data_IF_956193259171
#
_entry.id   IF_956193259171
#
_cell.length_a   1.000
_cell.length_b   1.000
_cell.length_c   1.000
_cell.angle_alpha   90.00
_cell.angle_beta   90.00
_cell.angle_gamma   90.00
#
_symmetry.space_group_name_H-M   'P 1'
#
loop_
_entity.id
_entity.type
_entity.pdbx_description
1 polymer ?
#
# COMPACT_ATOMS: atom_id res chain seq x y z
N UNK A 1 -6.82 5.34 21.37
CA UNK A 1 -6.17 4.51 20.74
C UNK A 1 -5.68 5.65 19.49
N UNK A 2 -3.87 6.01 19.49
CA UNK A 2 -4.20 6.99 18.45
C UNK A 2 -4.08 6.88 16.98
N UNK A 3 -4.93 7.91 16.70
CA UNK A 3 -5.15 7.84 15.03
C UNK A 3 -3.99 7.67 14.68
N UNK A 4 -4.03 5.99 13.64
CA UNK A 4 -2.58 6.51 12.64
C UNK A 4 -2.56 7.62 11.82
N UNK A 5 -1.60 8.55 11.66
CA UNK A 5 -1.74 9.68 11.00
C UNK A 5 -1.81 9.58 9.65
N UNK A 6 -0.63 8.67 9.23
CA UNK A 6 -0.56 7.92 7.44
C UNK A 6 -1.81 7.46 6.73
N UNK A 7 -2.43 6.40 7.79
CA UNK A 7 -3.59 6.20 7.00
C UNK A 7 -4.74 7.23 7.10
N UNK A 8 -4.93 8.20 7.18
CA UNK A 8 -5.81 9.51 7.16
C UNK A 8 -5.49 10.12 6.30
N UNK A 9 -4.08 10.60 5.78
CA UNK A 9 -3.84 11.33 4.51
C UNK A 9 -4.08 10.87 3.10
N UNK A 10 -4.35 9.33 3.39
CA UNK A 10 -4.55 8.24 2.04
C UNK A 10 -5.88 7.63 1.71
N UNK A 11 -6.61 8.64 2.58
CA UNK A 11 -8.30 8.15 2.79
C UNK A 11 -8.81 9.07 1.60
N UNK A 12 -9.54 8.47 0.84
CA UNK A 12 -10.47 9.22 -0.10
C UNK A 12 -12.38 9.64 0.67
N UNK A 13 -12.32 8.73 1.76
CA UNK A 13 -13.28 8.41 2.82
C UNK A 13 -12.83 7.62 4.23
N UNK A 14 -14.09 7.97 5.30
CA UNK A 14 -13.97 7.97 6.33
C UNK A 14 -15.52 7.39 6.86
N UNK A 15 -15.07 6.26 7.56
CA UNK A 15 -16.70 5.87 7.96
C UNK A 15 -16.14 5.85 9.19
N UNK A 16 -16.86 6.00 10.52
CA UNK A 16 -17.36 5.64 11.76
C UNK A 16 -18.50 4.08 11.66
N UNK A 17 -18.08 3.07 12.32
CA UNK A 17 -18.78 2.31 12.29
C UNK A 17 -19.01 2.45 14.02
N UNK A 18 -20.12 1.58 13.99
CA UNK A 18 -21.01 0.96 15.28
C UNK A 18 -22.12 2.90 15.89
N UNK A 19 -22.11 3.06 14.90
CA UNK A 19 -22.94 4.50 15.58
C UNK A 19 -24.55 4.55 15.42
N UNK A 20 -24.96 3.42 17.25
CA UNK A 20 -25.97 3.18 17.10
C UNK A 20 -26.19 2.80 18.98
N UNK A 21 -27.23 2.63 19.44
CA UNK A 21 -27.94 2.68 20.88
C UNK A 21 -26.54 4.23 21.26
N UNK A 22 -26.34 3.66 22.46
CA UNK A 22 -25.45 4.17 23.44
C UNK A 22 -23.83 4.83 22.85
N UNK A 23 -23.97 4.43 21.47
CA UNK A 23 -22.38 4.41 21.29
C UNK A 23 -22.96 5.70 19.87
N UNK A 24 -23.90 5.99 19.31
CA UNK A 24 -24.51 7.35 18.62
C UNK A 24 -23.74 8.66 18.86
N UNK A 25 -23.56 9.12 20.20
CA UNK A 25 -22.67 10.17 20.62
C UNK A 25 -21.50 10.32 20.31
N UNK A 26 -20.93 9.44 21.04
CA UNK A 26 -19.69 8.90 20.70
C UNK A 26 -19.20 8.65 19.34
N UNK A 27 -19.46 8.53 18.19
CA UNK A 27 -19.53 7.88 17.04
C UNK A 27 -19.37 9.78 16.19
N UNK A 28 -20.66 10.21 16.57
CA UNK A 28 -20.56 11.05 15.99
C UNK A 28 -19.46 12.25 16.34
N UNK A 29 -19.29 12.37 17.77
CA UNK A 29 -18.23 12.93 17.80
C UNK A 29 -16.56 12.98 17.54
N UNK A 30 -16.65 11.92 17.16
CA UNK A 30 -15.29 10.92 16.39
C UNK A 30 -15.28 11.11 15.14
N UNK A 31 -16.45 11.33 14.31
CA UNK A 31 -16.73 11.76 13.05
C UNK A 31 -16.75 13.43 12.89
N UNK A 32 -17.11 14.19 14.06
CA UNK A 32 -16.69 15.32 13.93
C UNK A 32 -15.04 15.65 14.19
N UNK A 33 -14.01 15.40 14.78
CA UNK A 33 -12.95 14.83 14.99
C UNK A 33 -11.97 14.74 14.21
N UNK A 34 -12.44 13.41 13.22
CA UNK A 34 -11.94 13.31 12.12
C UNK A 34 -11.92 14.25 10.84
N UNK A 35 -13.33 14.79 10.76
CA UNK A 35 -13.41 16.00 9.64
C UNK A 35 -12.31 17.24 9.94
N UNK A 36 -12.47 17.44 11.35
CA UNK A 36 -11.48 18.90 11.75
C UNK A 36 -10.23 17.96 11.53
N UNK A 37 -9.42 17.10 11.87
CA UNK A 37 -8.47 16.48 11.20
C UNK A 37 -8.32 16.82 9.78
N UNK A 38 -9.03 15.98 8.91
CA UNK A 38 -8.67 16.70 7.41
C UNK A 38 -8.70 17.51 7.35
N UNK A 39 -9.26 18.75 7.29
CA UNK A 39 -8.69 20.19 7.10
C UNK A 39 -7.16 20.50 7.35
N UNK A 40 -6.83 20.17 8.13
CA UNK A 40 -4.96 20.45 8.53
C UNK A 40 -4.21 19.19 7.52
N UNK A 41 -4.66 18.61 6.69
CA UNK A 41 -3.83 18.06 5.33
C UNK A 41 -3.93 18.67 4.51
N UNK A 42 -2.60 18.66 3.57
CA UNK A 42 -2.50 19.27 2.33
C UNK A 42 -3.74 18.53 1.43
N UNK A 43 -4.45 20.01 0.18
CA UNK A 43 -4.78 19.45 -0.68
C UNK A 43 -4.62 17.75 -1.54
N UNK A 44 -5.62 17.01 -1.62
CA UNK A 44 -5.78 15.70 -1.89
C UNK A 44 -5.13 15.73 -3.70
N UNK A 45 -4.17 15.02 -4.02
CA UNK A 45 -3.94 15.19 -5.39
C UNK A 45 -5.30 14.92 -6.54
N UNK A 46 -6.00 14.01 -6.24
CA UNK A 46 -7.19 14.12 -6.92
C UNK A 46 -8.14 15.32 -6.97
N UNK A 47 -8.36 16.01 -6.06
CA UNK A 47 -8.90 17.21 -5.84
C UNK A 47 -10.42 17.12 -5.38
N UNK A 48 -10.47 15.94 -5.12
CA UNK A 48 -11.32 15.12 -3.95
C UNK A 48 -10.94 15.91 -2.42
N UNK A 49 -12.17 16.19 -1.72
CA UNK A 49 -12.57 16.72 -0.74
C UNK A 49 -13.35 15.02 0.16
N UNK A 50 -12.09 14.80 1.16
CA UNK A 50 -12.43 13.22 1.64
C UNK A 50 -13.71 13.50 2.70
N UNK A 51 -14.92 12.46 2.76
CA UNK A 51 -16.12 12.88 3.66
C UNK A 51 -16.36 12.19 4.45
N UNK A 52 -16.15 12.23 6.05
CA UNK A 52 -17.05 11.46 7.06
C UNK A 52 -18.05 11.51 7.44
N UNK A 53 -18.61 10.26 7.62
CA UNK A 53 -19.72 9.55 7.43
C UNK A 53 -20.18 8.47 8.33
N UNK A 54 -20.82 8.22 9.62
CA UNK A 54 -21.58 7.49 10.03
C UNK A 54 -22.11 6.35 9.69
N UNK A 55 -21.77 5.10 10.38
CA UNK A 55 -22.74 3.84 9.81
C UNK A 55 -23.42 3.01 11.03
N UNK A 56 -24.24 2.09 10.81
CA UNK A 56 -24.39 1.20 11.89
C UNK A 56 -24.30 -0.10 11.15
N UNK A 57 -23.57 -1.36 10.67
CA UNK A 57 -23.54 -2.23 10.18
C UNK A 57 -24.68 -3.32 11.16
N UNK A 58 -24.90 -3.02 12.21
CA UNK A 58 -25.59 -4.28 12.73
C UNK A 58 -27.83 -3.54 12.47
N UNK A 59 -27.41 -2.50 12.42
CA UNK A 59 -28.62 -1.88 12.07
C UNK A 59 -28.94 -1.51 10.80
N UNK A 60 -28.28 -1.67 9.66
CA UNK A 60 -27.96 -1.37 8.14
C UNK A 60 -28.29 0.08 8.18
N UNK A 61 -27.72 0.81 8.47
CA UNK A 61 -28.29 2.45 8.94
C UNK A 61 -27.11 2.98 8.46
N UNK A 62 -27.13 3.82 7.20
CA UNK A 62 -26.21 5.08 6.90
C UNK A 62 -25.10 4.14 5.72
N UNK A 63 -25.58 3.05 5.28
CA UNK A 63 -25.23 2.16 4.07
C UNK A 63 -25.04 2.70 2.83
N UNK A 64 -26.09 3.47 2.18
CA UNK A 64 -26.89 3.55 1.31
C UNK A 64 -25.84 5.23 1.27
N UNK A 65 -25.54 6.08 2.07
CA UNK A 65 -25.28 7.39 2.08
C UNK A 65 -23.55 6.59 1.60
N UNK A 66 -23.01 5.81 2.53
CA UNK A 66 -21.71 5.42 1.95
C UNK A 66 -21.64 4.95 0.48
N UNK A 67 -22.04 4.13 -0.14
CA UNK A 67 -22.15 4.13 -1.76
C UNK A 67 -22.49 5.63 -2.56
N UNK A 68 -23.45 5.87 -2.10
CA UNK A 68 -23.53 7.37 -2.82
C UNK A 68 -22.21 8.39 -2.75
N UNK A 69 -21.70 8.27 -1.61
CA UNK A 69 -20.12 8.68 -1.76
C UNK A 69 -19.32 8.18 -2.46
N UNK A 70 -18.97 6.84 -2.11
CA UNK A 70 -18.01 6.24 -3.35
C UNK A 70 -18.44 6.12 -4.59
N UNK A 71 -19.53 6.12 -5.34
CA UNK A 71 -19.79 6.79 -6.72
C UNK A 71 -19.53 8.05 -6.91
N UNK A 72 -20.39 9.19 -6.16
CA UNK A 72 -19.79 10.52 -5.88
C UNK A 72 -18.27 10.78 -6.54
N UNK A 73 -17.34 9.80 -5.24
CA UNK A 73 -15.62 9.61 -5.52
C UNK A 73 -15.31 8.98 -7.14
N UNK A 74 -15.96 8.19 -7.42
CA UNK A 74 -15.45 7.49 -8.58
C UNK A 74 -15.95 8.78 -9.81
N UNK A 75 -17.39 9.00 -9.77
CA UNK A 75 -17.43 9.90 -10.79
C UNK A 75 -16.91 11.16 -10.77
N UNK A 76 -16.21 11.60 -9.86
CA UNK A 76 -15.32 13.03 -9.44
C UNK A 76 -13.89 12.93 -10.09
N UNK A 77 -13.18 11.46 -9.47
CA UNK A 77 -12.15 11.23 -10.11
C UNK A 77 -12.27 10.74 -11.75
N UNK A 78 -12.92 10.54 -12.23
CA UNK A 78 -13.42 10.11 -13.62
C UNK A 78 -13.58 11.32 -14.12
N UNK A 79 -14.23 11.98 -14.20
CA UNK A 79 -14.34 13.56 -14.71
C UNK A 79 -13.47 14.44 -15.09
N UNK A 80 -12.41 14.50 -13.82
CA UNK A 80 -11.08 14.96 -13.44
C UNK A 80 -10.17 14.41 -14.45
N UNK A 81 -10.32 12.94 -15.02
CA UNK A 81 -9.33 12.12 -15.15
C UNK A 81 -8.05 11.95 -14.35
N UNK A 82 -8.34 11.55 -13.21
CA UNK A 82 -7.45 11.48 -11.70
C UNK A 82 -7.64 9.94 -12.15
N UNK A 83 -8.65 9.19 -12.14
CA UNK A 83 -8.93 7.93 -11.99
C UNK A 83 -8.11 7.36 -13.10
N UNK A 84 -7.90 7.57 -14.09
CA UNK A 84 -6.90 7.16 -15.52
C UNK A 84 -5.41 7.44 -14.94
N UNK A 85 -4.80 8.40 -14.52
CA UNK A 85 -3.75 8.92 -14.31
C UNK A 85 -3.25 7.76 -12.99
N UNK A 86 -3.82 7.88 -12.06
CA UNK A 86 -3.39 6.67 -10.20
C UNK A 86 -3.46 5.11 -11.43
N UNK A 87 -4.58 4.65 -11.87
CA UNK A 87 -4.75 3.13 -13.00
C UNK A 87 -2.93 3.07 -13.44
N UNK A 88 -2.46 4.13 -14.37
CA UNK A 88 -1.26 4.36 -14.74
C UNK A 88 0.08 4.06 -14.44
N UNK A 89 -0.37 4.61 -12.94
CA UNK A 89 0.78 4.48 -11.90
C UNK A 89 0.63 3.56 -11.60
N UNK A 90 -0.57 2.84 -10.94
CA UNK A 90 -0.54 1.55 -10.24
C UNK A 90 0.29 0.13 -11.55
N UNK A 91 0.05 0.52 -12.93
CA UNK A 91 0.17 -0.23 -13.49
C UNK A 91 2.06 -0.35 -13.87
N UNK A 92 2.79 0.85 -13.68
CA UNK A 92 4.04 1.34 -14.36
C UNK A 92 4.05 0.63 -12.89
N UNK A 93 3.83 0.90 -11.09
CA UNK A 93 4.29 0.09 -10.22
C UNK A 93 4.17 -1.32 -10.22
N UNK A 94 3.38 -1.52 -10.89
CA UNK A 94 2.82 -3.51 -11.01
C UNK A 94 4.34 -4.06 -12.15
N UNK A 95 4.24 -3.01 -12.85
CA UNK A 95 5.42 -3.93 -14.29
C UNK A 95 6.71 -3.94 -13.39
N UNK A 96 7.58 -2.48 -12.54
CA UNK A 96 8.37 -2.89 -11.57
C UNK A 96 8.66 -4.11 -10.90
N UNK A 97 7.72 -3.80 -10.01
CA UNK A 97 7.82 -4.99 -8.96
C UNK A 97 7.59 -6.31 -9.51
N UNK A 98 6.89 -6.60 -10.68
CA UNK A 98 7.09 -8.13 -11.57
C UNK A 98 7.93 -8.26 -12.00
N UNK A 99 8.84 -7.23 -12.12
CA UNK A 99 10.07 -7.51 -13.23
C UNK A 99 11.61 -7.88 -11.56
N UNK A 100 11.56 -6.72 -10.50
CA UNK A 100 11.91 -7.41 -9.59
C UNK A 100 11.80 -8.78 -8.73
N UNK A 101 10.45 -9.03 -8.64
CA UNK A 101 10.21 -10.73 -7.91
C UNK A 101 10.77 -11.61 -9.07
N UNK A 102 10.51 -11.23 -10.50
CA UNK A 102 11.28 -12.52 -10.93
C UNK A 102 12.61 -12.62 -11.55
N UNK A 103 12.98 -11.32 -11.35
CA UNK A 103 14.86 -11.25 -11.25
C UNK A 103 15.09 -12.16 -10.25
N UNK A 104 14.67 -11.54 -8.85
CA UNK A 104 15.08 -12.13 -7.64
C UNK A 104 14.76 -13.51 -7.52
N UNK A 105 13.92 -13.95 -7.62
CA UNK A 105 13.04 -15.65 -8.08
C UNK A 105 14.04 -16.17 -8.73
N UNK A 106 14.27 -16.05 -9.65
CA UNK A 106 15.06 -16.52 -10.91
C UNK A 106 16.59 -16.53 -10.14
N UNK A 107 16.85 -16.06 -9.46
CA UNK A 107 18.17 -15.81 -8.78
C UNK A 107 18.54 -16.62 -8.18
N UNK A 108 17.32 -16.66 -7.22
CA UNK A 108 17.57 -17.46 -5.62
C UNK A 108 16.93 -18.90 -5.66
N UNK A 109 16.15 -19.30 -7.12
CA UNK A 109 15.86 -20.67 -6.81
C UNK A 109 16.91 -21.42 -8.82
N UNK A 110 17.68 -20.35 -9.07
CA UNK A 110 18.83 -21.31 -9.53
C UNK A 110 20.04 -22.27 -9.05
N UNK A 111 19.45 -23.47 -9.05
CA UNK A 111 20.06 -24.79 -8.87
C UNK A 111 22.02 -24.52 -8.14
N UNK A 112 22.75 -23.86 -9.15
CA UNK A 112 24.07 -23.56 -8.77
C UNK A 112 24.15 -22.43 -8.00
N UNK A 113 23.27 -20.91 -7.93
CA UNK A 113 23.40 -20.43 -6.85
C UNK A 113 22.96 -20.91 -5.36
N UNK A 114 21.69 -21.79 -5.58
CA UNK A 114 21.08 -21.92 -4.09
C UNK A 114 22.26 -23.10 -3.44
N UNK A 115 23.01 -23.70 -4.28
CA UNK A 115 24.11 -24.82 -3.88
C UNK A 115 25.22 -23.77 -3.32
N UNK A 116 25.31 -22.72 -3.91
CA UNK A 116 26.58 -21.51 -3.34
C UNK A 116 26.58 -20.80 -2.25
N UNK A 117 24.94 -20.35 -2.25
CA UNK A 117 24.29 -19.51 -1.23
C UNK A 117 24.68 -19.81 0.29
N UNK A 118 24.66 -20.84 0.79
CA UNK A 118 25.07 -21.85 2.13
C UNK A 118 26.54 -21.29 2.03
N UNK A 119 27.51 -22.09 1.28
CA UNK A 119 28.72 -21.65 1.50
C UNK A 119 28.90 -19.96 1.35
N UNK A 120 29.14 -19.10 0.81
CA UNK A 120 29.31 -18.00 0.66
C UNK A 120 28.96 -17.26 2.48
N UNK A 121 27.40 -17.50 2.87
CA UNK A 121 26.78 -17.01 3.73
C UNK A 121 27.88 -17.36 5.15
N UNK A 122 28.25 -18.46 4.97
CA UNK A 122 29.04 -19.18 6.38
C UNK A 122 30.45 -17.88 6.37
N UNK A 123 31.00 -18.11 5.09
CA UNK A 123 32.14 -17.45 4.50
C UNK A 123 32.28 -15.75 5.46
N UNK A 124 31.21 -15.24 4.70
CA UNK A 124 30.39 -14.44 5.70
C UNK A 124 30.36 -13.86 6.82
N UNK A 125 29.54 -14.60 7.67
CA UNK A 125 29.60 -15.09 8.70
C UNK A 125 31.14 -14.51 9.78
N UNK A 126 31.56 -16.01 9.21
CA UNK A 126 33.59 -16.16 9.80
C UNK A 126 34.25 -14.69 9.29
N UNK A 127 33.80 -13.83 8.68
CA UNK A 127 34.64 -12.45 8.47
C UNK A 127 36.17 -13.37 7.03
N UNK A 128 35.89 -14.35 6.33
CA UNK A 128 36.98 -14.70 5.65
C UNK A 128 36.39 -14.37 4.55
N UNK A 129 35.06 -13.49 4.30
CA UNK A 129 35.09 -13.10 3.04
C UNK A 129 34.44 -11.82 3.27
N UNK A 130 34.31 -10.86 2.38
CA UNK A 130 33.22 -9.46 2.31
C UNK A 130 32.46 -9.99 1.79
N UNK A 131 31.15 -9.34 2.13
CA UNK A 131 29.28 -9.14 1.71
C UNK A 131 29.79 -8.72 0.69
N UNK A 132 30.13 -7.66 -0.13
CA UNK A 132 30.53 -7.22 -1.64
C UNK A 132 31.18 -8.29 -2.15
N UNK A 133 32.33 -8.90 -1.94
CA UNK A 133 32.61 -10.09 -2.03
C UNK A 133 31.77 -11.26 -2.88
N UNK A 134 31.50 -12.11 -1.72
CA UNK A 134 30.51 -13.00 -1.92
C UNK A 134 29.06 -12.06 -2.59
N UNK A 135 28.66 -11.55 -2.85
CA UNK A 135 27.30 -11.27 -3.49
C UNK A 135 27.86 -11.00 -5.11
N UNK A 136 29.15 -10.09 -5.35
CA UNK A 136 29.66 -10.04 -6.61
C UNK A 136 29.82 -11.33 -7.09
N UNK A 137 30.62 -12.08 -6.69
CA UNK A 137 30.90 -13.81 -6.85
C UNK A 137 29.62 -14.69 -7.56
N UNK A 138 28.27 -14.70 -6.61
CA UNK A 138 26.95 -15.76 -7.36
C UNK A 138 26.27 -14.41 -8.41
N UNK A 139 26.42 -12.95 -8.13
CA UNK A 139 26.01 -12.62 -9.34
C UNK A 139 27.03 -13.31 -10.90
N UNK A 140 28.12 -12.76 -10.47
CA UNK A 140 29.08 -13.63 -11.98
C UNK A 140 28.64 -14.31 -12.38
N UNK A 141 28.44 -15.78 -11.17
CA UNK A 141 28.25 -16.81 -11.37
C UNK A 141 27.15 -17.09 -12.73
N UNK A 142 25.78 -16.27 -11.78
CA UNK A 142 24.58 -16.29 -12.44
C UNK A 142 24.58 -15.83 -14.17
N UNK A 143 25.18 -14.62 -13.70
CA UNK A 143 25.16 -14.23 -15.28
C UNK A 143 25.90 -15.21 -16.26
N UNK A 144 27.25 -15.53 -16.25
CA UNK A 144 27.78 -16.60 -16.90
C UNK A 144 26.99 -17.60 -17.43
N UNK A 145 26.21 -18.19 -16.34
CA UNK A 145 25.28 -19.49 -16.70
C UNK A 145 23.92 -18.99 -18.00
N UNK A 146 23.71 -17.08 -17.95
CA UNK A 146 22.76 -16.73 -18.87
C UNK A 146 23.32 -16.53 -20.19
N UNK A 147 24.70 -16.72 -19.90
CA UNK A 147 24.92 -16.41 -21.36
C UNK A 147 25.60 -17.62 -22.18
N UNK A 148 25.36 -18.96 -21.42
CA UNK A 148 25.43 -19.96 -21.99
C UNK A 148 24.55 -21.07 -22.97
#
# INVERSE_FOLDING_TARGET
QGIKRGIMEMADGIVINKADGDNLEPAKLAASQFRNALHLFPAPESGWIPKVLTYSGFYNIGVKEIWDMVYEYIDFVKKNGYFGYRRNEQSKYWMYETINEQLRDSFYHNPQIEAMLQEKEQQVLQGNLTSFIAAKSLLDTYFDELKR
#
